data_IF_943944804384
#
_entry.id   IF_943944804384
#
_cell.length_a   1.000
_cell.length_b   1.000
_cell.length_c   1.000
_cell.angle_alpha   90.00
_cell.angle_beta   90.00
_cell.angle_gamma   90.00
#
_symmetry.space_group_name_H-M   'P 1'
#
loop_
_entity.id
_entity.type
_entity.pdbx_description
1 polymer ?
#
# COMPACT_ATOMS: atom_id res chain seq x y z
N UNK A 1 5.42 6.03 -10.18
CA UNK A 1 4.55 7.49 -9.70
C UNK A 1 5.08 7.35 -8.49
N UNK A 2 4.47 8.89 -8.14
CA UNK A 2 4.77 9.30 -6.89
C UNK A 2 3.24 9.69 -6.17
N UNK A 3 3.22 9.60 -4.73
CA UNK A 3 1.95 9.77 -4.31
C UNK A 3 2.48 10.77 -3.31
N UNK A 4 1.64 11.80 -2.32
CA UNK A 4 1.01 12.56 -1.25
C UNK A 4 0.08 12.58 -0.54
N UNK A 5 0.45 12.52 0.68
CA UNK A 5 -0.74 12.40 1.63
C UNK A 5 -0.58 13.52 2.25
N UNK A 6 -1.82 13.86 3.03
CA UNK A 6 -1.82 14.77 4.34
C UNK A 6 -3.34 14.93 5.06
N UNK A 7 -2.73 14.96 6.07
CA UNK A 7 -4.78 14.90 7.27
C UNK A 7 -4.89 16.82 7.18
N UNK A 8 -5.98 16.83 6.80
CA UNK A 8 -6.87 18.59 7.16
C UNK A 8 -8.03 17.84 7.88
N UNK A 9 -7.73 19.09 9.05
CA UNK A 9 -8.87 19.20 9.74
C UNK A 9 -10.60 19.99 8.65
N UNK A 10 -11.60 20.07 9.08
CA UNK A 10 -12.47 21.10 8.83
C UNK A 10 -12.91 20.77 7.13
N UNK A 11 -12.15 19.91 6.44
CA UNK A 11 -11.90 19.74 4.92
C UNK A 11 -13.59 19.22 4.89
N UNK A 12 -14.49 19.96 3.45
CA UNK A 12 -15.63 19.90 2.81
C UNK A 12 -15.95 20.05 1.47
N UNK A 13 -16.23 19.03 0.71
CA UNK A 13 -17.64 18.04 1.30
C UNK A 13 -17.03 17.30 1.86
N UNK A 14 -17.60 16.46 3.02
CA UNK A 14 -17.29 15.53 3.84
C UNK A 14 -18.39 14.10 3.25
N UNK A 15 -17.85 12.87 3.07
CA UNK A 15 -18.71 11.93 2.83
C UNK A 15 -18.11 10.77 3.67
N UNK A 16 -18.61 10.22 5.19
CA UNK A 16 -18.23 9.45 6.03
C UNK A 16 -18.34 7.48 5.45
N UNK A 17 -17.57 7.30 6.03
CA UNK A 17 -17.74 5.45 5.50
C UNK A 17 -17.58 5.47 3.72
N UNK A 18 -17.06 6.40 3.13
CA UNK A 18 -16.58 6.57 1.80
C UNK A 18 -15.40 6.69 1.01
N UNK A 19 -14.95 5.85 0.33
CA UNK A 19 -13.70 6.17 -0.22
C UNK A 19 -14.21 6.86 -1.85
N UNK A 20 -13.91 8.27 -1.78
CA UNK A 20 -13.96 8.93 -2.84
C UNK A 20 -12.89 9.15 -4.08
N UNK A 21 -13.10 8.84 -4.90
CA UNK A 21 -11.93 9.26 -5.90
C UNK A 21 -12.00 10.10 -7.56
N UNK A 22 -11.04 11.07 -7.53
CA UNK A 22 -11.56 11.35 -8.94
C UNK A 22 -9.92 11.08 -9.45
N UNK A 23 -10.23 10.89 -10.90
CA UNK A 23 -9.25 10.31 -12.05
C UNK A 23 -9.27 10.94 -12.96
N UNK A 24 -7.94 11.49 -13.42
CA UNK A 24 -7.95 12.09 -14.79
C UNK A 24 -6.83 10.92 -15.11
N UNK A 25 -6.37 11.53 -16.36
CA UNK A 25 -5.28 10.55 -17.46
C UNK A 25 -3.96 10.71 -16.18
N UNK A 26 -3.29 9.38 -16.38
CA UNK A 26 -2.27 9.35 -15.38
C UNK A 26 -1.90 9.98 -13.61
N UNK A 27 -3.38 10.51 -13.54
CA UNK A 27 -4.06 11.06 -12.02
C UNK A 27 -4.46 10.66 -11.17
N UNK A 28 -4.69 10.97 -10.26
CA UNK A 28 -5.59 10.75 -9.53
C UNK A 28 -5.85 11.21 -8.09
N UNK A 29 -6.73 11.57 -7.55
CA UNK A 29 -6.65 12.17 -6.06
C UNK A 29 -8.08 11.23 -5.57
N UNK A 30 -7.63 11.53 -4.17
CA UNK A 30 -8.94 10.80 -3.08
C UNK A 30 -9.43 11.43 -1.95
N UNK A 31 -10.46 11.16 -1.57
CA UNK A 31 -10.16 11.39 0.06
C UNK A 31 -11.03 10.56 0.82
N UNK A 32 -10.76 10.17 2.06
CA UNK A 32 -11.49 9.81 3.30
C UNK A 32 -11.89 9.97 4.41
N UNK A 33 -12.70 10.59 4.95
CA UNK A 33 -13.17 10.77 6.28
C UNK A 33 -12.71 10.04 7.62
N UNK A 34 -11.94 10.85 8.25
CA UNK A 34 -11.15 10.31 9.47
C UNK A 34 -11.92 10.74 10.81
N UNK A 35 -11.70 10.20 12.03
CA UNK A 35 -12.44 10.49 13.27
C UNK A 35 -11.84 12.23 13.37
N UNK A 36 -12.71 12.69 14.01
CA UNK A 36 -12.60 14.07 14.83
C UNK A 36 -12.72 15.23 13.81
N UNK A 37 -13.42 15.22 12.76
CA UNK A 37 -13.93 16.19 11.75
C UNK A 37 -11.95 16.05 10.85
N UNK A 38 -11.22 15.28 10.84
CA UNK A 38 -10.01 15.36 9.90
C UNK A 38 -10.52 14.48 8.72
N UNK A 39 -10.00 14.92 7.49
CA UNK A 39 -9.80 14.25 6.23
C UNK A 39 -8.50 13.92 6.00
N UNK A 40 -8.12 12.67 5.39
CA UNK A 40 -7.49 12.59 4.22
C UNK A 40 -7.20 12.72 2.92
N UNK A 41 -6.69 13.64 2.61
CA UNK A 41 -6.41 13.86 0.81
C UNK A 41 -5.03 12.90 0.42
N UNK A 42 -5.45 12.23 -0.54
CA UNK A 42 -4.48 11.49 -1.26
C UNK A 42 -4.26 11.43 -2.56
N UNK A 43 -2.92 11.89 -3.35
CA UNK A 43 -2.90 12.40 -4.51
C UNK A 43 -2.02 10.95 -5.01
N UNK A 44 -1.79 10.81 -6.09
CA UNK A 44 -1.21 9.39 -6.89
C UNK A 44 -0.93 10.07 -8.59
N UNK A 45 0.17 10.64 -9.17
CA UNK A 45 0.42 10.83 -10.10
C UNK A 45 1.49 9.67 -10.68
N UNK A 46 1.44 9.90 -12.07
CA UNK A 46 2.77 9.53 -13.12
C UNK A 46 3.82 10.84 -13.18
N UNK A 47 4.95 10.47 -12.44
CA UNK A 47 5.93 11.43 -12.89
C UNK A 47 6.97 10.55 -12.48
N UNK A 48 8.66 11.40 -13.26
CA UNK A 48 9.85 11.04 -13.14
C UNK A 48 10.21 10.25 -11.56
N UNK A 49 11.10 9.67 -11.36
CA UNK A 49 11.51 8.94 -9.84
C UNK A 49 12.49 9.61 -9.39
N UNK A 50 13.15 10.48 -10.05
CA UNK A 50 14.76 12.00 -9.60
C UNK A 50 13.31 12.92 -8.85
N UNK A 51 14.01 13.72 -8.35
CA UNK A 51 14.23 14.60 -7.19
C UNK A 51 14.17 15.84 -8.15
N UNK A 52 13.25 16.61 -8.12
CA UNK A 52 13.25 17.95 -9.08
C UNK A 52 13.62 18.60 -8.21
N UNK A 53 14.26 18.26 -6.92
CA UNK A 53 14.40 19.62 -5.91
C UNK A 53 13.24 20.42 -5.57
N UNK A 54 11.92 20.88 -5.91
CA UNK A 54 10.96 21.31 -5.86
C UNK A 54 10.21 21.17 -4.10
N UNK A 55 9.25 21.69 -4.19
CA UNK A 55 8.39 21.40 -2.67
C UNK A 55 7.13 20.41 -3.06
N UNK A 56 7.65 19.31 -2.34
CA UNK A 56 5.27 18.87 -2.54
C UNK A 56 4.50 19.47 -3.39
N UNK A 57 4.34 20.84 -2.21
CA UNK A 57 2.98 21.40 -3.01
C UNK A 57 3.18 22.46 -4.46
N UNK A 58 4.53 22.34 -4.32
CA UNK A 58 4.64 23.01 -5.85
C UNK A 58 4.66 22.04 -6.86
N UNK A 59 5.00 20.29 -6.77
CA UNK A 59 5.01 19.41 -7.66
C UNK A 59 3.34 19.24 -7.70
N UNK A 60 2.71 19.12 -6.44
CA UNK A 60 1.04 19.22 -6.59
C UNK A 60 0.39 20.06 -6.82
N UNK A 61 0.65 21.13 -7.24
CA UNK A 61 0.03 22.34 -7.72
C UNK A 61 0.28 22.14 -8.95
N UNK A 62 1.51 21.80 -9.73
CA UNK A 62 1.87 21.23 -11.48
C UNK A 62 1.40 20.32 -11.90
N UNK A 63 0.56 19.55 -10.82
CA UNK A 63 0.13 18.11 -11.33
C UNK A 63 -1.23 18.24 -11.49
N UNK A 64 -1.94 19.02 -10.58
CA UNK A 64 -3.31 18.94 -10.40
C UNK A 64 -3.95 20.28 -10.13
N UNK A 65 -3.05 21.27 -10.65
CA UNK A 65 -4.15 22.58 -10.99
C UNK A 65 -4.80 23.07 -11.89
N UNK A 66 -4.83 22.27 -12.68
CA UNK A 66 -5.39 22.23 -14.40
C UNK A 66 -6.54 20.95 -13.83
N UNK A 67 -6.57 20.29 -13.02
CA UNK A 67 -7.62 19.16 -13.11
C UNK A 67 -8.48 20.06 -11.92
N UNK A 68 -10.43 19.71 -12.25
CA UNK A 68 -11.22 20.21 -12.29
C UNK A 68 -11.85 19.48 -10.94
N UNK A 69 -13.33 19.49 -10.45
CA UNK A 69 -13.71 18.80 -9.38
C UNK A 69 -13.22 19.80 -7.95
N UNK A 70 -12.45 19.10 -7.29
CA UNK A 70 -12.40 19.47 -5.85
C UNK A 70 -10.93 19.53 -5.70
N UNK A 71 -10.22 19.78 -7.10
CA UNK A 71 -8.38 19.58 -7.08
C UNK A 71 -7.86 20.89 -6.33
N UNK A 72 -8.49 21.64 -7.19
CA UNK A 72 -8.28 23.60 -6.32
C UNK A 72 -8.29 23.76 -5.00
N UNK A 73 -9.44 23.06 -4.43
CA UNK A 73 -9.88 23.41 -2.79
C UNK A 73 -8.95 22.53 -2.01
N UNK A 74 -8.85 21.24 -2.61
CA UNK A 74 -7.72 20.16 -1.94
C UNK A 74 -6.10 20.87 -1.91
N UNK A 75 -5.81 21.34 -3.29
CA UNK A 75 -4.40 22.07 -2.98
C UNK A 75 -4.76 23.07 -2.02
N UNK A 76 -5.32 23.98 -1.76
CA UNK A 76 -5.86 25.08 -0.72
C UNK A 76 -5.41 24.55 0.30
N UNK A 77 -6.10 23.46 0.65
CA UNK A 77 -6.23 23.23 2.40
C UNK A 77 -4.36 21.95 2.40
N UNK A 78 -3.83 21.37 1.17
CA UNK A 78 -2.67 21.20 1.16
C UNK A 78 -1.77 22.20 1.68
N UNK A 79 -2.10 23.15 1.22
CA UNK A 79 -0.98 24.53 1.65
C UNK A 79 -1.24 24.84 3.28
N UNK A 80 -1.94 24.67 4.20
CA UNK A 80 -2.42 24.73 4.97
C UNK A 80 -1.80 23.77 6.31
N UNK A 81 -1.97 21.83 5.55
CA UNK A 81 -1.62 21.38 6.34
C UNK A 81 -0.44 21.18 7.03
N UNK A 82 -0.21 20.83 8.52
CA UNK A 82 0.50 20.39 8.78
C UNK A 82 1.80 19.88 8.73
N UNK A 83 1.62 19.08 8.16
CA UNK A 83 2.61 17.82 7.36
C UNK A 83 1.80 17.56 5.83
N UNK A 84 2.69 17.47 5.34
CA UNK A 84 2.44 16.38 3.43
C UNK A 84 3.79 15.33 3.84
N UNK A 85 2.86 14.37 3.89
CA UNK A 85 3.57 13.02 2.85
C UNK A 85 3.71 13.03 1.44
N UNK A 86 5.28 13.16 1.07
CA UNK A 86 5.87 12.90 -0.55
C UNK A 86 6.80 11.87 -0.39
N UNK A 87 6.60 11.12 -1.89
CA UNK A 87 7.68 10.08 -2.11
C UNK A 87 6.90 9.34 -3.23
N UNK A 88 8.31 8.62 -3.76
CA UNK A 88 7.87 7.73 -5.00
C UNK A 88 7.31 6.52 -4.66
N UNK A 89 6.48 5.72 -5.47
CA UNK A 89 5.62 4.67 -4.94
C UNK A 89 6.88 3.56 -5.86
N UNK A 90 7.60 2.91 -4.75
CA UNK A 90 8.96 1.82 -4.85
C UNK A 90 8.62 0.49 -4.28
N UNK A 91 9.06 -0.30 -4.70
CA UNK A 91 9.52 -1.90 -4.15
C UNK A 91 10.86 -1.87 -3.73
N UNK A 92 10.95 -3.29 -2.55
CA UNK A 92 12.43 -3.40 -2.43
C UNK A 92 12.27 -4.94 -2.79
N UNK A 93 13.53 -5.25 -3.39
CA UNK A 93 13.27 -6.38 -4.02
C UNK A 93 14.79 -7.36 -3.87
N UNK A 94 15.24 -7.79 -3.05
CA UNK A 94 16.57 -8.77 -2.81
C UNK A 94 16.28 -9.97 -2.91
N UNK A 95 17.05 -11.01 -3.34
CA UNK A 95 17.44 -12.22 -3.68
C UNK A 95 17.85 -12.71 -2.47
N UNK A 96 18.39 -11.94 -1.07
CA UNK A 96 18.27 -12.64 0.20
C UNK A 96 18.03 -11.58 1.24
N UNK A 97 17.22 -11.98 2.26
CA UNK A 97 16.62 -10.60 3.40
C UNK A 97 17.52 -11.14 4.76
N UNK A 98 18.61 -11.48 4.81
CA UNK A 98 19.36 -11.66 5.59
C UNK A 98 21.32 -12.09 5.91
N UNK A 99 22.03 -11.45 6.77
CA UNK A 99 23.40 -11.89 6.45
C UNK A 99 24.15 -11.94 7.32
N UNK A 100 24.67 -12.73 8.12
CA UNK A 100 25.11 -13.40 9.34
C UNK A 100 23.64 -13.37 10.64
N UNK A 101 23.73 -12.71 11.33
CA UNK A 101 22.87 -12.67 12.47
C UNK A 101 22.03 -11.15 12.47
N UNK A 102 22.58 -10.62 10.78
CA UNK A 102 21.30 -9.36 10.62
C UNK A 102 20.25 -10.03 9.79
N UNK A 103 18.76 -10.50 10.08
CA UNK A 103 17.81 -10.14 9.16
C UNK A 103 16.79 -9.00 9.00
N UNK A 104 16.50 -9.24 7.74
CA UNK A 104 15.38 -7.93 7.31
C UNK A 104 14.02 -8.34 8.03
N UNK A 105 13.09 -7.48 8.03
CA UNK A 105 11.63 -7.89 8.30
C UNK A 105 10.69 -6.60 7.91
N UNK A 106 9.43 -6.56 7.32
CA UNK A 106 8.72 -5.39 7.07
C UNK A 106 9.36 -4.91 5.35
N UNK A 107 8.82 -3.74 5.64
CA UNK A 107 8.95 -2.72 3.97
C UNK A 107 10.45 -2.95 3.85
N UNK A 108 11.70 -3.42 5.01
CA UNK A 108 12.80 -3.37 4.98
C UNK A 108 13.65 -4.33 3.88
N UNK A 109 12.30 -5.68 4.40
CA UNK A 109 12.62 -6.64 3.20
C UNK A 109 12.10 -7.05 2.24
N UNK A 110 10.70 -6.83 2.02
CA UNK A 110 10.22 -6.61 0.59
C UNK A 110 8.83 -6.05 0.79
N UNK A 111 8.72 -4.12 0.60
CA UNK A 111 7.90 -3.49 0.95
C UNK A 111 7.40 -3.71 -0.73
N UNK A 112 5.98 -3.85 -0.66
CA UNK A 112 5.43 -4.25 -1.78
C UNK A 112 4.74 -3.04 -2.75
N UNK A 113 4.46 -2.08 -2.20
CA UNK A 113 3.66 -0.75 -2.95
C UNK A 113 2.80 0.07 -2.18
N UNK A 114 2.72 1.89 -1.91
CA UNK A 114 2.06 2.41 -0.92
C UNK A 114 0.54 1.85 -1.29
N UNK A 115 0.74 1.84 -2.77
CA UNK A 115 -0.81 1.63 -3.84
C UNK A 115 -1.38 0.33 -3.08
N UNK A 116 -0.96 -0.66 -2.60
CA UNK A 116 -1.39 -2.05 -1.94
C UNK A 116 -2.17 -2.10 -0.49
N UNK A 117 -1.55 -0.58 -0.28
CA UNK A 117 -2.66 -1.00 1.67
C UNK A 117 -2.23 -1.93 2.47
N UNK A 118 -1.46 -3.14 2.09
CA UNK A 118 -1.24 -4.18 2.77
C UNK A 118 -0.31 -4.63 3.40
N UNK A 119 0.68 -3.47 3.34
CA UNK A 119 1.94 -3.26 3.76
C UNK A 119 1.83 -3.93 5.53
N UNK A 120 1.25 -3.01 6.13
CA UNK A 120 1.18 -3.27 7.91
C UNK A 120 0.94 -4.94 7.77
N UNK A 121 -0.16 -4.61 7.07
CA UNK A 121 -0.22 -6.87 7.53
C UNK A 121 0.87 -7.79 7.44
N UNK A 122 1.20 -7.63 6.27
CA UNK A 122 2.61 -8.00 5.52
C UNK A 122 3.71 -8.20 6.59
N UNK A 123 4.00 -6.56 7.39
CA UNK A 123 4.89 -6.64 8.21
C UNK A 123 4.64 -7.80 9.69
N UNK A 124 3.32 -7.47 9.74
CA UNK A 124 2.98 -8.12 11.05
C UNK A 124 3.09 -9.79 10.72
N UNK A 125 3.04 -10.35 9.78
CA UNK A 125 2.94 -11.67 9.36
C UNK A 125 4.43 -12.30 9.10
N UNK A 126 5.05 -10.90 8.99
CA UNK A 126 6.59 -11.76 8.73
C UNK A 126 7.35 -11.67 9.98
N UNK A 127 7.22 -10.62 10.76
CA UNK A 127 7.24 -10.45 12.35
C UNK A 127 7.00 -11.68 13.24
N UNK A 128 6.02 -11.84 13.37
CA UNK A 128 5.42 -13.37 13.40
C UNK A 128 5.97 -14.72 12.82
N UNK A 129 6.06 -14.55 11.64
CA UNK A 129 6.94 -15.88 10.99
C UNK A 129 8.55 -16.11 11.29
N UNK A 130 8.87 -14.84 11.00
CA UNK A 130 10.43 -14.42 11.77
C UNK A 130 10.73 -14.98 13.20
N UNK A 131 9.94 -14.60 14.38
CA UNK A 131 10.03 -14.71 15.93
C UNK A 131 9.35 -16.69 15.85
N UNK A 132 8.89 -16.87 15.44
CA UNK A 132 8.96 -18.14 15.48
C UNK A 132 9.56 -19.11 15.04
N UNK A 133 10.18 -18.79 13.85
CA UNK A 133 10.86 -19.99 13.31
C UNK A 133 12.61 -19.82 14.48
N UNK A 134 12.68 -18.10 15.01
CA UNK A 134 14.09 -18.21 15.71
C UNK A 134 12.98 -19.03 17.33
N UNK A 135 12.25 -19.23 17.44
CA UNK A 135 11.98 -20.38 18.91
C UNK A 135 12.37 -21.67 18.96
N UNK A 136 12.13 -21.70 17.16
CA UNK A 136 12.03 -23.20 17.09
C UNK A 136 13.23 -23.79 16.59
N UNK A 137 14.21 -22.51 15.97
CA UNK A 137 15.92 -23.62 16.05
C UNK A 137 16.75 -23.52 16.97
N UNK A 138 16.45 -23.30 18.25
CA UNK A 138 16.97 -23.66 19.59
C UNK A 138 18.10 -23.04 19.52
N UNK A 139 17.94 -21.36 18.75
CA UNK A 139 19.48 -20.72 18.43
C UNK A 139 19.98 -20.96 17.61
N UNK A 140 19.63 -21.87 16.73
CA UNK A 140 20.35 -21.85 15.07
C UNK A 140 19.62 -21.06 14.20
N UNK A 141 20.02 -19.44 14.84
CA UNK A 141 19.57 -17.59 13.36
C UNK A 141 19.60 -18.21 12.23
N UNK A 142 21.02 -19.42 11.48
CA UNK A 142 20.95 -19.43 10.32
C UNK A 142 19.81 -20.51 9.68
N UNK A 143 19.41 -21.29 10.49
CA UNK A 143 18.43 -22.12 10.60
C UNK A 143 16.51 -21.09 10.10
N UNK A 144 16.53 -20.49 10.79
CA UNK A 144 15.62 -19.71 11.22
C UNK A 144 15.25 -18.54 10.24
N UNK A 145 16.25 -17.66 9.62
CA UNK A 145 16.45 -16.85 8.89
C UNK A 145 16.10 -17.78 7.22
N UNK A 146 16.77 -18.77 7.26
CA UNK A 146 16.35 -19.71 5.61
C UNK A 146 15.11 -20.00 5.76
N UNK A 147 14.43 -20.49 7.00
CA UNK A 147 12.81 -20.40 6.92
C UNK A 147 12.21 -19.32 6.42
N UNK A 148 12.24 -18.72 7.52
CA UNK A 148 11.65 -17.61 7.41
C UNK A 148 11.41 -17.12 5.52
N UNK A 149 12.82 -17.07 5.26
CA UNK A 149 13.15 -16.14 3.63
C UNK A 149 11.84 -17.27 3.13
N UNK A 150 12.05 -18.49 3.21
CA UNK A 150 11.54 -19.60 2.74
C UNK A 150 9.56 -19.48 2.71
N UNK A 151 9.62 -18.71 3.78
CA UNK A 151 7.64 -19.29 4.27
C UNK A 151 7.46 -17.75 3.17
N UNK A 152 8.10 -16.64 3.69
CA UNK A 152 7.55 -15.53 3.55
C UNK A 152 7.94 -15.09 1.97
N UNK A 153 9.19 -15.21 1.21
CA UNK A 153 9.70 -14.65 -0.07
C UNK A 153 8.94 -14.82 -1.29
N UNK A 154 7.99 -15.71 -1.22
CA UNK A 154 7.38 -16.23 -2.41
C UNK A 154 6.26 -15.29 -2.03
N UNK A 155 5.46 -15.43 -1.18
CA UNK A 155 3.94 -14.53 -0.83
C UNK A 155 4.45 -13.25 -0.72
N UNK A 156 5.30 -12.72 -0.82
CA UNK A 156 6.08 -11.01 -0.71
C UNK A 156 6.13 -10.81 -2.16
N UNK A 157 6.99 -11.71 -3.47
CA UNK A 157 7.09 -11.54 -4.52
C UNK A 157 5.71 -11.77 -4.97
N UNK A 158 4.69 -12.26 -5.26
CA UNK A 158 2.86 -12.54 -5.17
C UNK A 158 2.78 -11.51 -5.38
N UNK A 159 2.38 -11.08 -4.14
CA UNK A 159 1.45 -9.19 -3.41
C UNK A 159 2.54 -8.16 -4.15
N UNK A 160 4.04 -8.15 -4.53
CA UNK A 160 4.61 -7.30 -5.26
C UNK A 160 4.07 -7.40 -6.70
N UNK A 161 4.43 -8.65 -7.27
CA UNK A 161 3.70 -8.62 -8.76
C UNK A 161 2.45 -8.52 -9.45
N UNK A 162 1.78 -8.20 -8.12
CA UNK A 162 0.04 -7.49 -8.11
C UNK A 162 -0.54 -6.12 -7.97
N UNK A 163 0.91 -5.71 -7.23
CA UNK A 163 0.88 -3.94 -6.94
C UNK A 163 1.75 -3.38 -8.06
N UNK A 164 2.53 -4.18 -9.06
CA UNK A 164 2.96 -3.80 -10.24
C UNK A 164 2.36 -3.61 -11.28
N UNK A 165 1.37 -4.50 -11.55
CA UNK A 165 0.38 -4.52 -12.66
C UNK A 165 -1.04 -3.93 -11.81
N UNK A 166 -1.16 -3.41 -10.92
CA UNK A 166 -2.61 -2.23 -10.36
C UNK A 166 -1.98 -0.90 -10.36
N UNK A 167 -0.90 -0.67 -10.75
CA UNK A 167 -0.48 0.78 -11.20
C UNK A 167 -1.08 1.32 -12.00
N UNK A 168 -1.27 0.61 -13.21
CA UNK A 168 -2.61 0.86 -14.47
C UNK A 168 -3.63 0.39 -14.10
N UNK A 169 -4.26 0.60 -12.81
CA UNK A 169 -5.95 0.87 -12.76
C UNK A 169 -5.87 1.87 -11.37
N UNK A 170 -4.76 2.47 -10.79
CA UNK A 170 -4.58 3.64 -10.14
C UNK A 170 -4.06 5.07 -11.07
N UNK A 171 -3.94 5.00 -11.88
CA UNK A 171 -3.17 5.80 -12.57
C UNK A 171 -3.19 5.57 -13.91
N UNK A 172 -4.32 5.22 -14.77
CA UNK A 172 -4.46 4.77 -15.81
C UNK A 172 -3.81 5.59 -17.27
N UNK A 173 -3.37 5.49 -18.23
CA UNK A 173 -2.91 6.86 -19.07
C UNK A 173 -3.60 7.25 -19.99
N UNK A 174 -5.04 6.44 -20.06
CA UNK A 174 -6.02 6.88 -21.58
C UNK A 174 -7.44 7.52 -21.12
N UNK A 175 -8.07 7.67 -21.30
CA UNK A 175 -9.58 8.58 -21.00
C UNK A 175 -10.26 7.09 -21.11
N UNK A 176 -10.29 6.59 -22.16
CA UNK A 176 -11.10 4.90 -22.38
C UNK A 176 -10.44 3.91 -20.84
N UNK A 177 -9.29 3.87 -21.09
CA UNK A 177 -8.99 3.03 -19.47
C UNK A 177 -9.54 3.77 -18.06
N UNK A 178 -10.14 5.01 -18.10
CA UNK A 178 -10.23 5.26 -16.91
C UNK A 178 -11.82 5.18 -17.47
N UNK A 179 -12.60 5.27 -17.88
CA UNK A 179 -13.99 4.32 -18.75
C UNK A 179 -14.32 3.17 -18.51
N UNK A 180 -13.02 2.38 -18.60
CA UNK A 180 -13.80 0.88 -18.50
C UNK A 180 -12.84 0.58 -17.07
N UNK A 181 -12.42 1.16 -16.50
CA UNK A 181 -12.17 1.29 -14.99
C UNK A 181 -13.67 1.53 -13.99
N UNK A 182 -14.12 2.49 -14.36
CA UNK A 182 -15.07 3.60 -14.00
C UNK A 182 -16.57 1.80 -13.97
N UNK A 183 -16.43 1.19 -15.50
CA UNK A 183 -17.23 0.91 -15.66
C UNK A 183 -17.29 -0.84 -14.67
N UNK A 184 -16.12 -1.35 -14.55
CA UNK A 184 -15.64 -2.10 -13.81
C UNK A 184 -16.03 -2.00 -12.35
N UNK A 185 -15.47 -1.33 -12.12
CA UNK A 185 -15.60 -1.02 -10.30
C UNK A 185 -17.70 -0.20 -10.26
N UNK A 186 -18.22 -0.33 -11.11
CA UNK A 186 -19.88 -0.13 -10.82
C UNK A 186 -20.47 -1.48 -11.04
N UNK A 187 -19.79 -2.37 -11.72
CA UNK A 187 -20.22 -3.45 -11.86
C UNK A 187 -20.12 -4.45 -10.78
N UNK A 188 -19.09 -4.14 -9.85
CA UNK A 188 -18.23 -5.08 -8.54
C UNK A 188 -19.75 -4.54 -7.45
N UNK A 189 -20.68 -3.12 -7.71
CA UNK A 189 -21.59 -3.24 -6.84
C UNK A 189 -23.00 -4.76 -7.10
N UNK A 190 -22.74 -4.99 -8.32
CA UNK A 190 -23.34 -6.23 -8.93
C UNK A 190 -22.88 -7.55 -7.58
N UNK A 191 -23.47 -7.73 -7.18
CA UNK A 191 -23.47 -9.61 -5.72
C UNK A 191 -22.80 -10.47 -6.24
N UNK A 192 -23.49 -10.86 -7.80
CA UNK A 192 -22.50 -12.08 -8.01
C UNK A 192 -21.12 -11.74 -9.03
N UNK A 193 -20.72 -10.56 -9.53
CA UNK A 193 -19.14 -9.95 -9.83
C UNK A 193 -18.34 -9.89 -8.73
N UNK A 194 -18.87 -9.60 -7.85
CA UNK A 194 -17.79 -9.17 -6.21
C UNK A 194 -17.81 -10.55 -5.64
N UNK A 195 -18.41 -11.64 -6.06
CA UNK A 195 -18.17 -13.24 -5.08
C UNK A 195 -17.26 -13.50 -6.28
N UNK A 196 -17.07 -13.53 -7.30
CA UNK A 196 -16.14 -13.86 -8.32
C UNK A 196 -14.52 -13.11 -8.42
N UNK A 197 -14.60 -11.84 -7.87
CA UNK A 197 -13.53 -11.06 -7.86
C UNK A 197 -13.00 -11.25 -6.54
N UNK A 198 -13.80 -10.94 -5.28
CA UNK A 198 -13.50 -11.48 -3.86
C UNK A 198 -12.71 -12.40 -3.47
N UNK A 199 -12.52 -13.66 -4.65
CA UNK A 199 -12.04 -15.10 -3.85
C UNK A 199 -10.13 -14.85 -4.30
N UNK A 200 -9.97 -13.61 -4.70
CA UNK A 200 -8.45 -13.58 -5.42
C UNK A 200 -7.76 -12.71 -4.66
N UNK A 201 -8.86 -11.60 -4.01
CA UNK A 201 -8.41 -10.15 -3.24
C UNK A 201 -8.00 -10.88 -1.43
N UNK A 202 -8.29 -11.76 -1.07
CA UNK A 202 -8.05 -12.40 0.09
C UNK A 202 -7.65 -13.66 -0.05
N UNK A 203 -6.32 -13.36 -0.81
CA UNK A 203 -4.98 -14.35 -0.64
C UNK A 203 -4.58 -14.52 1.11
N UNK A 204 -5.41 -15.48 1.79
CA UNK A 204 -4.83 -15.68 3.10
C UNK A 204 -3.42 -16.71 2.83
N UNK A 205 -2.44 -15.73 3.54
CA UNK A 205 -1.44 -16.73 4.18
C UNK A 205 -1.68 -17.29 5.37
N UNK A 206 -1.55 -18.69 5.08
CA UNK A 206 -1.60 -19.41 5.88
C UNK A 206 -0.61 -19.68 7.09
N UNK A 207 -1.10 -19.37 7.97
CA UNK A 207 -0.07 -18.93 9.57
C UNK A 207 0.70 -20.23 10.00
N UNK A 208 2.06 -20.25 10.22
CA UNK A 208 2.36 -21.53 10.80
C UNK A 208 1.84 -21.27 12.56
N UNK A 209 1.59 -22.56 13.03
CA UNK A 209 1.26 -22.76 14.48
C UNK A 209 2.37 -22.88 15.15
N UNK A 210 3.19 -21.86 16.01
CA UNK A 210 4.20 -22.15 16.58
C UNK A 210 3.96 -22.52 18.56
N UNK A 211 2.82 -22.31 18.72
CA UNK A 211 2.50 -22.32 19.71
C UNK A 211 2.03 -24.21 20.23
N UNK A 212 1.97 -24.82 19.13
CA UNK A 212 1.26 -26.18 19.48
C UNK A 212 2.64 -27.04 18.98
N UNK A 213 3.54 -26.53 18.44
CA UNK A 213 5.01 -27.20 18.07
C UNK A 213 6.04 -27.35 19.21
N UNK A 214 5.09 -26.93 20.34
CA UNK A 214 6.49 -26.95 22.00
C UNK A 214 6.48 -28.07 21.96
N UNK A 215 7.49 -29.25 22.07
CA UNK A 215 8.06 -30.79 22.94
C UNK A 215 7.24 -30.50 24.08
N UNK A 216 6.27 -31.00 24.90
CA UNK A 216 6.22 -30.66 26.16
C UNK A 216 6.72 -30.31 27.04
N UNK A 217 6.78 -29.00 27.99
CA UNK A 217 7.79 -29.17 28.92
C UNK A 217 6.52 -29.75 29.76
N UNK A 218 7.10 -30.99 30.48
CA UNK A 218 6.89 -31.79 31.34
C UNK A 218 7.59 -31.12 33.01
N UNK A 219 6.63 -30.64 33.34
CA UNK A 219 7.13 -30.37 35.29
C UNK A 219 6.35 -31.57 35.93
#
# INVERSE_FOLDING_TARGET
>A
CKVAACVVAGYRPRDELVYLTYNTPGRQVARVALRDDLSLLLFIFRADRRNSGASPIVELRRQFGDAGWECPQMLDAVETAEDVYFDVVSQIRMDRWWNGRVALVGDAAGCISLLGGEGTGLAMTGAYVLAGELDQSGGDHERAFAAYEKLMHPFVDSKQASAARAVGFFATRTAFGLSVRNLALRAMNFGPVLKLVAGGLLDEFDLPDYATQRPGTVT
#
